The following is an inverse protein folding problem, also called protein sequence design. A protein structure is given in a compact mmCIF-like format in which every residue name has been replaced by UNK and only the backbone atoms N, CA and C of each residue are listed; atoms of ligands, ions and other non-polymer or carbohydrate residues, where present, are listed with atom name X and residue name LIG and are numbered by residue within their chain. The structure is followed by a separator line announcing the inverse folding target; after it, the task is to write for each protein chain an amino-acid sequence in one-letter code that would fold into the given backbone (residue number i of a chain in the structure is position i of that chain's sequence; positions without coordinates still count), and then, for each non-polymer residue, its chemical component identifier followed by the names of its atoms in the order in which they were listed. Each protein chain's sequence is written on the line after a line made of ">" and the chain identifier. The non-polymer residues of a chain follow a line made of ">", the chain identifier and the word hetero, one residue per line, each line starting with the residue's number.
data_IF_968926420099
#
_entry.id   IF_968926420099
#
_cell.length_a   1.000
_cell.length_b   1.000
_cell.length_c   1.000
_cell.angle_alpha   90.00
_cell.angle_beta   90.00
_cell.angle_gamma   90.00
#
_symmetry.space_group_name_H-M   'P 1'
#
loop_
_entity.id
_entity.type
_entity.pdbx_description
1 polymer ?
#
# COMPACT_ATOMS: atom_id res chain seq x y z
N UNK A 1 3.73 12.94 13.79
CA UNK A 1 4.18 11.60 12.55
C UNK A 1 2.99 10.25 13.35
N UNK A 2 2.39 9.99 11.90
CA UNK A 2 1.45 8.97 12.27
C UNK A 2 2.16 7.61 13.03
N UNK A 3 1.56 6.66 13.33
CA UNK A 3 2.29 5.20 14.27
C UNK A 3 1.70 4.75 13.33
N UNK A 4 2.34 3.71 12.01
CA UNK A 4 1.64 2.51 11.67
C UNK A 4 1.65 1.29 12.43
N UNK A 5 0.37 0.88 12.44
CA UNK A 5 0.56 -0.25 13.74
C UNK A 5 -1.43 -0.80 13.23
N UNK A 6 -1.56 -1.86 13.43
CA UNK A 6 -2.77 -2.33 13.60
C UNK A 6 -3.38 -3.05 12.42
N UNK A 7 -4.51 -2.92 12.22
CA UNK A 7 -5.06 -3.17 10.78
C UNK A 7 -4.73 -2.50 9.50
N UNK A 8 -3.92 -3.06 8.53
CA UNK A 8 -4.11 -2.36 7.35
C UNK A 8 -4.36 -2.64 6.23
N UNK A 9 -4.99 -2.00 5.14
CA UNK A 9 -5.59 -3.09 3.97
C UNK A 9 -4.67 -2.49 3.03
N UNK A 10 -4.20 -3.36 2.08
CA UNK A 10 -3.58 -3.40 1.13
C UNK A 10 -5.21 -3.47 -0.01
N UNK A 11 -5.35 -2.61 -0.60
CA UNK A 11 -6.62 -1.57 -1.61
C UNK A 11 -6.58 -1.94 -2.96
N UNK A 12 -7.26 -2.67 -3.81
CA UNK A 12 -7.43 -2.88 -5.20
C UNK A 12 -7.75 -0.96 -5.94
N UNK A 13 -7.02 -1.70 -7.15
CA UNK A 13 -7.78 -0.37 -7.84
C UNK A 13 -8.38 -0.42 -9.20
N UNK A 14 -9.65 -0.26 -8.78
CA UNK A 14 -11.08 -0.74 -9.66
C UNK A 14 -10.71 -0.12 -10.81
N UNK A 15 -10.93 -0.88 -11.99
CA UNK A 15 -10.92 -0.48 -13.38
C UNK A 15 -12.78 -0.77 -13.82
N UNK A 16 -12.70 0.33 -14.90
CA UNK A 16 -14.19 0.01 -15.55
C UNK A 16 -14.33 -0.92 -16.56
N UNK A 17 -14.91 -1.33 -17.43
CA UNK A 17 -15.69 -1.96 -18.69
C UNK A 17 -14.62 -1.79 -19.77
N UNK A 18 -14.09 -0.24 -19.95
CA UNK A 18 -13.13 0.01 -21.00
C UNK A 18 -11.64 0.07 -20.54
N UNK A 19 -11.25 -0.63 -19.42
CA UNK A 19 -9.93 -0.72 -18.47
C UNK A 19 -9.48 0.07 -18.11
N UNK A 20 -10.18 1.58 -18.23
CA UNK A 20 -9.59 2.92 -17.48
C UNK A 20 -10.19 2.70 -15.80
N UNK A 21 -9.32 3.85 -15.29
CA UNK A 21 -9.80 3.42 -13.69
C UNK A 21 -11.00 4.22 -13.73
N UNK A 22 -11.27 3.35 -12.74
CA UNK A 22 -12.89 4.01 -11.90
C UNK A 22 -12.15 5.02 -10.66
N UNK A 23 -11.95 5.84 -10.91
CA UNK A 23 -11.33 6.91 -9.61
C UNK A 23 -13.07 6.86 -8.39
N UNK A 24 -14.13 6.93 -9.01
CA UNK A 24 -15.18 7.04 -8.26
C UNK A 24 -15.12 5.86 -7.51
N UNK A 25 -15.03 4.71 -7.77
CA UNK A 25 -15.16 3.43 -7.14
C UNK A 25 -13.88 3.27 -6.33
N UNK A 26 -12.74 4.20 -6.45
CA UNK A 26 -11.30 3.75 -5.58
C UNK A 26 -11.59 4.64 -4.90
N UNK A 27 -12.41 5.95 -4.89
CA UNK A 27 -12.86 6.65 -3.63
C UNK A 27 -13.77 6.19 -2.51
N UNK A 28 -14.80 5.94 -3.16
CA UNK A 28 -15.59 5.02 -2.28
C UNK A 28 -15.00 3.56 -1.85
N UNK A 29 -14.11 2.67 -2.26
CA UNK A 29 -13.56 1.64 -1.52
C UNK A 29 -12.93 2.94 -0.13
N UNK A 30 -11.78 3.54 -0.33
CA UNK A 30 -11.25 4.65 0.56
C UNK A 30 -12.57 4.53 2.12
N UNK A 31 -13.39 5.22 1.71
CA UNK A 31 -14.69 6.16 2.33
C UNK A 31 -15.00 4.96 2.76
N UNK A 32 -15.61 3.44 2.27
CA UNK A 32 -16.01 2.31 2.86
C UNK A 32 -14.32 1.61 4.42
N UNK A 33 -13.46 1.74 3.88
CA UNK A 33 -12.33 0.97 4.60
C UNK A 33 -12.34 1.72 5.79
N UNK A 34 -12.58 3.12 6.47
CA UNK A 34 -12.91 4.41 7.02
C UNK A 34 -14.01 4.38 7.40
N UNK A 35 -14.81 3.40 7.24
CA UNK A 35 -16.20 3.73 8.43
C UNK A 35 -17.45 4.69 7.28
N UNK A 36 -16.83 5.51 6.38
CA UNK A 36 -17.47 6.71 6.04
C UNK A 36 -18.65 6.31 5.35
N UNK A 37 -20.10 6.59 5.27
CA UNK A 37 -21.06 6.48 4.60
C UNK A 37 -20.90 4.61 4.11
N UNK A 38 -20.84 4.25 5.25
CA UNK A 38 -20.94 2.59 4.78
C UNK A 38 -22.06 1.95 3.96
N UNK A 39 -22.98 2.56 3.66
CA UNK A 39 -24.12 2.10 2.87
C UNK A 39 -24.11 2.56 1.24
N UNK A 40 -23.55 4.07 1.50
CA UNK A 40 -23.23 4.65 0.15
C UNK A 40 -22.09 4.01 -0.46
N UNK A 41 -21.10 3.61 0.28
CA UNK A 41 -20.26 3.20 -0.09
C UNK A 41 -19.79 1.74 -0.40
N UNK A 42 -20.57 0.96 0.44
CA UNK A 42 -20.60 -0.50 -0.09
C UNK A 42 -21.84 -0.51 -1.28
N UNK A 43 -22.49 0.43 -1.58
CA UNK A 43 -23.51 0.20 -3.07
C UNK A 43 -24.14 -1.40 -2.71
N UNK A 44 -24.17 -1.53 -4.26
CA UNK A 44 -24.68 -2.92 -4.52
C UNK A 44 -23.81 -3.95 -3.96
N UNK A 45 -22.85 -3.71 -4.24
CA UNK A 45 -21.58 -5.10 -3.45
C UNK A 45 -21.89 -5.50 -2.04
N UNK A 46 -22.05 -4.78 -1.22
CA UNK A 46 -22.59 -5.24 0.47
C UNK A 46 -24.08 -5.63 0.27
N UNK A 47 -24.71 -5.37 -0.93
CA UNK A 47 -26.15 -6.06 -0.60
C UNK A 47 -25.77 -7.50 -1.54
N UNK A 48 -24.72 -7.72 -2.50
CA UNK A 48 -24.79 -9.21 -2.70
C UNK A 48 -23.35 -9.77 -2.10
N UNK A 49 -22.60 -9.04 -1.31
CA UNK A 49 -21.82 -10.09 -0.43
C UNK A 49 -22.50 -10.57 1.00
N UNK A 50 -23.47 -9.08 1.31
CA UNK A 50 -23.91 -9.81 2.59
C UNK A 50 -25.19 -10.28 2.21
N UNK A 51 -25.74 -11.61 1.72
CA UNK A 51 -27.35 -11.63 1.34
C UNK A 51 -28.40 -11.69 2.73
N UNK A 52 -27.46 -11.78 4.05
CA UNK A 52 -28.06 -12.25 5.15
C UNK A 52 -27.84 -10.76 6.12
N UNK A 53 -28.92 -9.97 6.21
CA UNK A 53 -29.06 -8.57 7.09
C UNK A 53 -28.31 -8.78 8.23
N UNK A 54 -28.42 -9.71 9.22
CA UNK A 54 -27.91 -9.89 10.50
C UNK A 54 -26.39 -10.43 10.40
N UNK A 55 -25.70 -10.30 9.75
CA UNK A 55 -24.23 -10.90 9.06
C UNK A 55 -23.67 -9.20 8.58
N UNK A 56 -24.68 -8.44 7.65
CA UNK A 56 -24.14 -7.16 7.53
C UNK A 56 -24.38 -6.51 8.41
N UNK A 57 -25.46 -6.26 9.73
CA UNK A 57 -25.16 -5.74 10.39
C UNK A 57 -24.33 -5.74 11.60
N UNK A 58 -23.99 -7.22 11.89
CA UNK A 58 -22.66 -7.36 12.38
C UNK A 58 -21.49 -7.31 12.34
N UNK A 59 -21.73 -7.37 10.79
CA UNK A 59 -19.85 -6.93 10.46
C UNK A 59 -20.04 -5.14 10.47
N UNK A 60 -20.92 -4.45 10.15
CA UNK A 60 -21.05 -2.90 10.16
C UNK A 60 -20.84 -2.77 11.65
N UNK A 61 -20.97 -3.15 12.60
CA UNK A 61 -20.78 -2.83 14.13
C UNK A 61 -19.91 -3.19 14.29
N UNK A 62 -19.30 -4.49 14.08
CA UNK A 62 -17.76 -4.80 14.10
C UNK A 62 -16.73 -3.74 13.64
N UNK A 63 -17.02 -3.67 12.23
CA UNK A 63 -16.13 -2.51 11.22
C UNK A 63 -16.04 -0.60 11.79
N UNK A 64 -17.49 -0.81 12.29
CA UNK A 64 -17.50 0.86 12.36
C UNK A 64 -17.40 1.52 14.20
N UNK A 65 -17.91 0.30 15.08
CA UNK A 65 -17.56 0.74 16.18
C UNK A 65 -16.87 0.20 17.07
N UNK A 66 -16.23 -1.28 16.85
CA UNK A 66 -15.66 -1.80 17.62
C UNK A 66 -14.45 -1.98 17.32
N UNK A 67 -13.82 -2.13 16.12
CA UNK A 67 -12.42 -1.43 15.08
C UNK A 67 -11.55 -0.18 14.98
N UNK A 68 -13.16 0.27 14.68
CA UNK A 68 -12.51 1.57 14.71
C UNK A 68 -12.11 1.50 13.12
N UNK A 69 -12.41 0.48 12.38
CA UNK A 69 -12.06 0.47 10.47
C UNK A 69 -10.48 0.22 10.45
N UNK A 70 -10.01 0.40 9.48
CA UNK A 70 -8.96 -0.26 9.24
C UNK A 70 -7.41 0.88 9.53
N UNK A 71 -6.62 0.62 10.14
CA UNK A 71 -5.36 1.53 10.65
C UNK A 71 -4.54 2.42 9.98
N UNK A 72 -4.96 1.96 8.47
CA UNK A 72 -3.79 2.34 7.82
C UNK A 72 -4.57 2.07 6.08
N UNK A 73 -4.01 2.50 4.98
CA UNK A 73 -4.43 1.92 4.07
C UNK A 73 -2.94 1.57 2.77
N UNK A 74 -3.14 0.96 1.94
CA UNK A 74 -1.36 0.36 0.97
C UNK A 74 -2.46 0.31 0.05
N UNK A 75 -2.03 1.86 -1.06
CA UNK A 75 -2.12 1.87 -2.21
C UNK A 75 -1.23 1.82 -3.30
N UNK A 76 -1.54 0.92 -4.19
CA UNK A 76 -0.61 0.99 -5.52
C UNK A 76 0.49 -0.07 -5.16
N UNK A 77 0.02 -1.61 -4.06
CA UNK A 77 0.70 -2.19 -3.93
C UNK A 77 0.64 -3.60 -4.74
N UNK A 78 0.52 -4.54 -4.34
CA UNK A 78 0.68 -5.79 -5.34
C UNK A 78 -1.21 -6.50 -5.95
N UNK A 79 -1.34 -5.82 -4.82
CA UNK A 79 -3.38 -5.76 -4.59
C UNK A 79 -3.71 -4.70 -5.56
N UNK A 80 -3.27 -3.58 -5.49
CA UNK A 80 -3.48 -2.51 -6.18
C UNK A 80 -3.10 -2.58 -7.45
N UNK A 81 -1.93 -3.40 -8.37
CA UNK A 81 -1.49 -3.41 -9.21
C UNK A 81 -0.72 -2.32 -9.71
N UNK A 82 0.13 -1.67 -8.54
CA UNK A 82 0.63 -0.59 -8.89
C UNK A 82 2.01 -0.83 -9.68
N UNK A 83 2.16 -2.34 -10.51
CA UNK A 83 3.43 -2.05 -11.57
C UNK A 83 3.11 -2.28 -12.89
N UNK A 84 1.28 -1.81 -13.22
CA UNK A 84 1.22 -1.97 -14.42
C UNK A 84 0.02 -0.85 -14.24
N UNK A 85 0.03 0.23 -13.65
CA UNK A 85 -0.47 1.12 -13.36
C UNK A 85 0.48 2.12 -13.99
N UNK A 86 0.04 3.48 -14.97
CA UNK A 86 0.67 4.47 -16.01
C UNK A 86 1.27 5.34 -14.77
N UNK A 87 2.08 6.08 -14.95
CA UNK A 87 2.85 7.04 -14.17
C UNK A 87 1.55 8.24 -14.15
N UNK A 88 0.79 8.73 -14.73
CA UNK A 88 0.13 10.14 -14.82
C UNK A 88 -1.19 8.91 -14.10
N UNK A 89 -1.83 8.36 -14.20
CA UNK A 89 -2.30 7.49 -13.23
C UNK A 89 -2.40 7.19 -11.63
N UNK A 90 -0.87 6.76 -11.60
CA UNK A 90 -0.31 6.38 -9.89
C UNK A 90 -0.35 8.05 -9.32
N UNK A 91 -0.10 9.30 -10.01
CA UNK A 91 -0.29 10.48 -9.57
C UNK A 91 -1.70 11.06 -8.95
N UNK A 92 -2.40 10.44 -9.74
CA UNK A 92 -3.82 10.64 -9.71
C UNK A 92 -4.42 9.69 -8.40
N UNK A 93 -4.25 8.68 -8.31
CA UNK A 93 -4.30 7.54 -7.46
C UNK A 93 -3.85 7.91 -6.19
N UNK A 94 -2.60 8.54 -5.83
CA UNK A 94 -1.91 8.69 -4.43
C UNK A 94 -2.46 10.01 -4.36
N UNK A 95 -3.09 10.95 -5.28
CA UNK A 95 -3.62 12.47 -5.04
C UNK A 95 -5.14 12.11 -4.35
N UNK A 96 -5.57 11.18 -5.03
CA UNK A 96 -7.44 10.98 -4.62
C UNK A 96 -6.78 10.24 -2.88
N UNK A 97 -6.49 9.63 -3.08
CA UNK A 97 -6.09 8.46 -1.29
C UNK A 97 -5.39 9.55 -0.33
N UNK A 98 -5.11 10.65 -0.47
CA UNK A 98 -3.98 11.36 0.59
C UNK A 98 -5.27 12.62 0.71
N UNK A 99 -5.60 13.05 -0.29
CA UNK A 99 -6.37 14.53 -0.72
C UNK A 99 -8.14 14.20 0.38
N UNK A 100 -8.57 12.98 -0.02
CA UNK A 100 -9.80 12.27 0.89
C UNK A 100 -9.60 12.46 2.50
N UNK A 101 -8.26 12.74 3.10
CA UNK A 101 -8.21 13.27 4.56
C UNK A 101 -9.03 12.01 5.27
N UNK A 102 -8.17 10.78 5.61
CA UNK A 102 -9.07 9.46 6.03
C UNK A 102 -8.95 9.39 7.29
N UNK A 103 -7.85 10.56 8.18
CA UNK A 103 -7.50 10.32 8.93
C UNK A 103 -7.13 8.77 9.87
N UNK A 104 -5.84 8.28 9.08
CA UNK A 104 -5.34 7.35 8.66
C UNK A 104 -4.57 7.05 8.13
N UNK A 105 -2.81 6.55 8.35
CA UNK A 105 -1.85 7.10 7.40
C UNK A 105 -2.20 6.30 5.78
N UNK A 106 -1.85 6.75 4.58
CA UNK A 106 -1.83 6.56 3.66
C UNK A 106 -0.36 6.31 3.66
N UNK A 107 -0.20 4.68 2.88
CA UNK A 107 1.27 4.12 2.61
C UNK A 107 1.02 3.72 0.88
N UNK A 108 2.00 4.41 -0.11
CA UNK A 108 2.47 4.20 -1.19
C UNK A 108 3.35 2.92 -1.40
N UNK A 109 2.79 2.23 -2.53
CA UNK A 109 3.67 1.58 -3.05
C UNK A 109 4.74 2.06 -3.80
N UNK A 110 6.08 1.92 -3.69
CA UNK A 110 6.83 2.68 -4.98
C UNK A 110 7.92 1.83 -5.41
N UNK A 111 8.00 0.72 -4.83
CA UNK A 111 9.15 -0.66 -5.32
C UNK A 111 9.20 -0.87 -6.85
N UNK A 112 10.14 -0.69 -7.22
CA UNK A 112 10.88 -1.42 -8.77
C UNK A 112 11.75 -1.94 -8.99
N UNK A 113 12.31 -2.84 -9.79
CA UNK A 113 13.25 -3.72 -10.30
C UNK A 113 14.21 -2.48 -10.65
N UNK A 114 14.08 -1.47 -10.88
CA UNK A 114 15.13 -0.61 -11.41
C UNK A 114 14.95 0.48 -10.02
N UNK A 115 16.76 0.92 -9.13
CA UNK A 115 16.77 1.30 -8.25
C UNK A 115 16.41 3.11 -8.44
N UNK A 116 16.58 3.57 -9.71
CA UNK A 116 16.27 5.19 -10.42
C UNK A 116 15.16 5.25 -10.18
N UNK A 117 14.09 4.11 -10.72
CA UNK A 117 12.44 4.35 -11.06
C UNK A 117 12.08 4.23 -9.48
N UNK A 118 11.97 3.33 -8.42
CA UNK A 118 12.29 3.32 -7.12
C UNK A 118 12.09 4.50 -6.76
N UNK A 119 13.54 4.98 -6.67
CA UNK A 119 13.88 6.76 -5.75
C UNK A 119 12.96 7.82 -5.94
N UNK A 120 12.53 7.62 -7.95
CA UNK A 120 11.79 8.71 -8.26
C UNK A 120 10.24 8.41 -7.74
N UNK A 121 9.70 7.27 -7.83
CA UNK A 121 8.67 6.93 -6.94
C UNK A 121 7.96 7.28 -5.81
N UNK A 122 9.60 7.49 -5.23
CA UNK A 122 9.08 7.14 -3.88
C UNK A 122 9.17 8.63 -3.57
N UNK A 123 10.42 9.58 -4.11
CA UNK A 123 10.26 10.97 -4.15
C UNK A 123 8.71 11.93 -4.05
N UNK A 124 8.13 11.09 -5.78
CA UNK A 124 6.99 11.80 -5.81
C UNK A 124 5.45 10.96 -5.13
N UNK A 125 6.15 10.02 -4.53
CA UNK A 125 4.61 9.84 -3.39
C UNK A 125 5.05 10.36 -2.05
N UNK A 126 6.01 10.93 -1.76
CA UNK A 126 6.14 11.82 -0.32
C UNK A 126 5.86 13.14 -0.49
N UNK A 127 6.35 13.94 -2.02
CA UNK A 127 5.90 15.25 -2.29
C UNK A 127 4.22 15.60 -2.56
N UNK A 128 3.16 14.01 -2.71
CA UNK A 128 2.27 13.67 -3.19
C UNK A 128 1.57 13.80 -1.41
N UNK A 129 2.50 13.68 -0.30
CA UNK A 129 1.73 13.23 0.65
C UNK A 129 1.61 12.13 1.71
N UNK A 130 2.38 11.30 0.69
CA UNK A 130 2.26 10.05 1.46
C UNK A 130 2.77 9.80 3.11
N UNK A 131 2.23 9.21 3.63
CA UNK A 131 2.68 8.64 5.08
C UNK A 131 3.76 7.50 5.05
N UNK A 132 3.60 6.87 4.26
CA UNK A 132 5.10 5.96 4.68
C UNK A 132 5.22 5.50 2.76
N UNK A 133 5.96 4.65 2.68
CA UNK A 133 6.31 3.77 1.06
C UNK A 133 6.14 2.05 1.62
N UNK A 134 6.06 1.54 0.69
CA UNK A 134 6.39 -0.28 0.48
C UNK A 134 6.73 -0.07 -0.61
N UNK A 135 7.82 -0.52 -0.09
CA UNK A 135 8.59 -1.01 -1.43
C UNK A 135 9.31 -2.25 -1.55
N UNK A 136 8.53 -3.18 -2.53
CA UNK A 136 9.08 -4.64 -2.58
C UNK A 136 10.34 -5.07 -3.27
N UNK A 137 10.81 -5.74 -2.74
CA UNK A 137 12.42 -6.43 -3.25
C UNK A 137 12.80 -6.18 -4.56
N UNK A 138 13.36 -6.25 -5.23
CA UNK A 138 13.22 -5.89 -7.06
C UNK A 138 13.55 -6.95 -7.25
N UNK A 139 12.29 -7.51 -8.43
CA UNK A 139 11.85 -8.29 -9.11
C UNK A 139 12.52 -8.70 -10.58
N UNK A 140 12.71 -9.94 -10.59
CA UNK A 140 13.13 -10.38 -11.95
C UNK A 140 14.63 -10.43 -12.27
N UNK A 141 15.42 -9.46 -11.95
CA UNK A 141 17.01 -9.38 -12.09
C UNK A 141 17.71 -9.90 -10.87
N UNK A 142 17.30 -10.11 -9.25
CA UNK A 142 17.47 -10.85 -8.84
C UNK A 142 18.95 -9.97 -8.12
N UNK A 143 18.74 -8.63 -7.65
CA UNK A 143 20.12 -8.27 -6.97
C UNK A 143 20.88 -9.16 -6.17
N UNK A 144 22.00 -8.78 -6.17
CA UNK A 144 22.97 -9.00 -4.78
C UNK A 144 23.12 -8.87 -3.36
N UNK A 145 23.38 -9.59 -2.44
CA UNK A 145 22.77 -8.80 -0.95
C UNK A 145 23.17 -7.52 -0.83
N UNK A 146 24.39 -7.37 -1.23
CA UNK A 146 25.15 -6.25 -1.67
C UNK A 146 24.21 -4.65 -2.06
N UNK A 147 23.85 -5.17 -3.31
CA UNK A 147 22.69 -4.41 -4.71
C UNK A 147 21.73 -3.98 -3.64
N UNK A 148 21.01 -5.09 -2.97
CA UNK A 148 19.68 -5.03 -2.22
C UNK A 148 19.97 -3.69 -0.99
N UNK A 149 20.89 -4.18 -0.18
CA UNK A 149 21.33 -2.67 0.74
C UNK A 149 21.21 -2.01 0.39
N UNK A 150 22.06 -1.40 -0.80
CA UNK A 150 22.19 -0.16 -1.79
C UNK A 150 21.29 0.24 -2.58
N UNK A 151 20.25 -0.19 -2.94
CA UNK A 151 19.06 0.17 -3.25
C UNK A 151 17.83 0.34 -2.37
N UNK A 152 17.70 -0.28 -1.33
CA UNK A 152 17.20 0.25 -0.11
C UNK A 152 17.60 1.69 0.91
N UNK A 153 19.28 1.63 0.39
CA UNK A 153 19.63 2.83 1.11
C UNK A 153 19.06 3.89 0.19
N UNK A 154 19.21 4.53 -1.43
CA UNK A 154 19.20 4.96 -1.88
C UNK A 154 17.48 5.34 -1.57
N UNK A 155 16.39 4.57 -1.38
CA UNK A 155 15.17 4.56 -1.61
C UNK A 155 14.85 5.20 -0.40
N UNK A 156 15.64 4.86 0.78
CA UNK A 156 15.14 5.32 1.98
C UNK A 156 15.74 6.69 2.14
N UNK A 157 16.69 7.56 1.40
CA UNK A 157 17.58 8.42 1.55
C UNK A 157 16.19 9.29 0.70
N UNK A 158 15.70 9.15 -0.60
CA UNK A 158 14.56 9.67 -1.32
C UNK A 158 13.09 9.70 -0.34
N UNK A 159 12.88 8.89 0.30
CA UNK A 159 11.62 9.04 1.54
C UNK A 159 11.85 10.06 2.33
N UNK A 160 13.18 10.72 2.70
CA UNK A 160 13.10 12.03 3.22
C UNK A 160 12.67 11.87 4.95
N UNK A 161 13.03 11.10 5.02
CA UNK A 161 12.60 10.81 6.32
C UNK A 161 11.59 9.80 7.35
N UNK A 162 10.35 9.91 5.57
CA UNK A 162 8.86 8.90 6.15
C UNK A 162 9.77 7.86 6.14
N UNK A 163 8.76 6.46 7.11
CA UNK A 163 9.18 5.60 6.93
C UNK A 163 8.78 4.83 5.90
N UNK A 164 9.80 3.60 5.32
CA UNK A 164 9.73 2.72 4.31
C UNK A 164 9.72 1.57 5.09
N UNK A 165 8.56 0.86 4.81
CA UNK A 165 8.32 -0.50 4.60
C UNK A 165 8.76 -1.61 3.66
N UNK A 166 9.56 -2.41 3.77
CA UNK A 166 10.28 -3.62 3.09
C UNK A 166 9.49 -4.38 2.76
N UNK A 167 9.39 -5.12 1.61
CA UNK A 167 8.16 -5.59 1.05
C UNK A 167 8.87 -7.33 0.79
N UNK A 168 9.05 -8.19 1.05
CA UNK A 168 9.55 -9.93 0.67
C UNK A 168 8.41 -10.44 0.38
N UNK A 169 8.39 -10.91 -1.02
CA UNK A 169 7.40 -11.77 -1.79
C UNK A 169 7.68 -12.57 -2.64
N UNK A 170 8.59 -13.74 -2.40
CA UNK A 170 9.58 -14.32 -2.82
C UNK A 170 8.79 -15.45 -4.16
N UNK A 171 7.28 -15.51 -4.12
CA UNK A 171 6.87 -15.93 -4.73
C UNK A 171 6.60 -15.08 -6.28
N UNK A 172 6.47 -13.76 -5.93
CA UNK A 172 6.44 -12.74 -7.09
C UNK A 172 7.55 -11.87 -7.66
N UNK A 173 8.44 -11.92 -6.89
CA UNK A 173 9.87 -11.32 -7.37
C UNK A 173 11.03 -12.34 -7.26
N UNK A 174 10.64 -13.51 -7.01
CA UNK A 174 12.15 -14.86 -7.05
C UNK A 174 13.39 -14.55 -6.53
N UNK A 175 13.21 -13.50 -5.21
CA UNK A 175 14.54 -13.16 -4.54
C UNK A 175 13.69 -13.28 -3.06
N UNK A 176 14.38 -14.29 -2.23
CA UNK A 176 14.09 -13.89 -0.93
C UNK A 176 14.85 -13.68 0.27
N UNK A 177 14.03 -12.27 0.73
CA UNK A 177 15.31 -11.77 1.71
C UNK A 177 15.45 -12.61 2.65
N UNK A 178 16.48 -12.83 3.01
CA UNK A 178 17.47 -13.45 4.30
C UNK A 178 17.45 -12.45 5.26
N UNK A 179 17.74 -12.98 6.42
CA UNK A 179 17.55 -12.22 7.81
C UNK A 179 19.07 -11.94 7.93
N UNK A 180 20.05 -12.09 7.18
CA UNK A 180 21.38 -11.41 7.15
C UNK A 180 21.26 -9.78 6.15
N UNK A 181 20.56 -10.12 5.52
CA UNK A 181 20.48 -8.67 4.97
C UNK A 181 19.61 -8.03 6.00
N UNK A 182 18.64 -8.43 6.09
CA UNK A 182 17.05 -7.89 6.93
C UNK A 182 18.24 -6.67 8.56
N UNK A 183 19.01 -7.41 8.42
CA UNK A 183 19.76 -6.93 9.57
C UNK A 183 20.31 -5.88 9.25
N UNK A 184 20.96 -5.65 7.88
CA UNK A 184 21.52 -4.43 7.42
C UNK A 184 20.91 -3.66 6.83
N UNK A 185 19.55 -3.97 7.05
CA UNK A 185 18.69 -2.72 6.12
C UNK A 185 18.33 -2.21 7.50
N UNK A 186 18.30 -2.76 8.63
CA UNK A 186 17.26 -2.01 9.70
C UNK A 186 18.49 -1.64 10.67
N UNK A 187 19.26 -1.02 10.15
CA UNK A 187 20.95 0.21 10.25
C UNK A 187 20.11 1.25 9.71
N UNK A 188 19.66 0.96 8.66
CA UNK A 188 19.22 2.88 7.87
C UNK A 188 18.03 2.99 9.05
N UNK A 189 18.16 4.37 9.05
CA UNK A 189 17.13 4.83 10.07
C UNK A 189 15.62 4.99 10.05
N UNK A 190 15.26 5.19 8.73
CA UNK A 190 13.97 5.14 8.28
C UNK A 190 13.17 4.12 7.38
N UNK A 191 13.72 2.67 7.74
CA UNK A 191 13.69 2.03 7.45
C UNK A 191 12.70 1.13 9.10
N UNK A 192 11.22 0.98 8.98
CA UNK A 192 10.23 0.84 10.20
C UNK A 192 9.77 -0.24 10.14
N UNK A 193 9.94 -1.39 9.06
CA UNK A 193 8.61 -2.66 9.22
C UNK A 193 9.13 -3.03 7.90
N UNK A 194 8.99 -4.27 7.72
CA UNK A 194 9.28 -5.51 6.97
C UNK A 194 7.74 -6.38 6.76
N UNK A 195 6.93 -6.08 5.82
CA UNK A 195 5.67 -6.38 5.28
C UNK A 195 6.25 -8.24 4.72
N UNK A 196 6.09 -9.39 5.15
CA UNK A 196 6.62 -10.36 5.04
C UNK A 196 5.45 -11.54 4.31
N UNK A 197 5.56 -12.11 3.22
CA UNK A 197 4.77 -12.60 2.67
C UNK A 197 5.50 -14.20 1.52
N UNK A 198 6.36 -14.68 2.38
CA UNK A 198 7.13 -15.65 1.97
C UNK A 198 6.47 -17.08 1.69
N UNK A 199 5.54 -16.79 3.15
CA UNK A 199 4.41 -18.49 3.39
C UNK A 199 5.38 -19.28 4.22
N UNK A 200 6.71 -18.93 4.48
CA UNK A 200 7.61 -19.93 5.29
C UNK A 200 7.38 -19.56 6.98
#
# INVERSE_FOLDING_TARGET
>A
MYTINGLGVAIATPFDDALDIDYKAFERLLDFLVGRDFEASAGEYAQSAFADESVRESFQRFWVRESGGVQFVVVLGSTGEGATVESMERRELVRKAVGRKLGIPVVVGTGSNSTKVAVRLTEEAVDLGADAVLVVVPYYNKPTPVGLVAHYRAVAAAAGGKPVIVYNVPGRTGLNLVPSVLKQLWEIENIAAVKESSGI
#
